data_IF_637641136121
#
_entry.id   IF_637641136121
#
_cell.length_a   1.000
_cell.length_b   1.000
_cell.length_c   1.000
_cell.angle_alpha   90.00
_cell.angle_beta   90.00
_cell.angle_gamma   90.00
#
_symmetry.space_group_name_H-M   'P 1'
#
loop_
_entity.id
_entity.type
_entity.pdbx_description
1 polymer ?
#
# COMPACT_ATOMS: atom_id res chain seq x y z
N UNK A 1 2.27 -7.10 -0.36
CA UNK A 1 2.82 -6.36 -1.15
C UNK A 1 3.43 -7.18 -1.75
N UNK A 2 4.31 -7.22 -3.11
CA UNK A 2 4.54 -8.50 -4.04
C UNK A 2 5.02 -8.25 -5.25
N UNK A 3 5.95 -9.04 -5.50
CA UNK A 3 6.98 -8.60 -6.88
C UNK A 3 8.21 -8.37 -6.68
N UNK A 4 9.16 -8.09 -7.58
CA UNK A 4 10.70 -7.97 -7.62
C UNK A 4 11.04 -6.39 -7.86
N UNK A 5 12.11 -5.97 -7.16
CA UNK A 5 12.46 -4.53 -6.87
C UNK A 5 14.16 -4.56 -6.81
N UNK A 6 14.88 -5.03 -7.49
CA UNK A 6 16.28 -5.11 -7.53
C UNK A 6 17.11 -4.05 -6.98
N UNK A 7 16.98 -3.25 -7.41
CA UNK A 7 17.05 -1.41 -6.88
C UNK A 7 16.67 -0.88 -5.30
N UNK A 8 15.38 -2.00 -4.68
CA UNK A 8 15.18 -1.69 -3.79
C UNK A 8 14.08 -0.94 -3.92
N UNK A 9 12.54 -0.77 -2.39
CA UNK A 9 11.64 -0.27 -3.05
C UNK A 9 11.38 0.71 -1.46
N UNK A 10 10.97 1.88 -1.52
CA UNK A 10 10.51 2.68 -0.07
C UNK A 10 9.09 2.44 -0.25
N UNK A 11 8.91 2.06 0.88
CA UNK A 11 7.15 1.56 1.71
C UNK A 11 6.87 2.75 2.86
N UNK A 12 5.47 3.23 1.94
CA UNK A 12 4.66 4.03 3.26
C UNK A 12 3.54 3.25 3.47
N UNK A 13 3.01 2.99 4.91
CA UNK A 13 1.56 2.19 4.89
C UNK A 13 1.06 2.77 5.55
N UNK A 14 -0.48 2.51 6.19
CA UNK A 14 -1.27 3.57 7.59
C UNK A 14 -2.29 3.61 6.93
N UNK A 15 -3.31 4.38 8.09
CA UNK A 15 -4.27 5.35 7.89
C UNK A 15 -4.18 6.59 7.62
N UNK A 16 -4.66 7.73 7.96
CA UNK A 16 -5.06 9.20 7.25
C UNK A 16 -3.98 9.38 8.44
N UNK A 17 -4.16 9.46 9.88
CA UNK A 17 -3.80 9.66 10.62
C UNK A 17 -1.96 9.26 11.11
N UNK A 18 -1.81 8.07 10.40
CA UNK A 18 -0.14 6.99 10.31
C UNK A 18 0.53 6.87 9.20
N UNK A 19 1.78 7.31 9.33
CA UNK A 19 2.61 6.68 8.35
C UNK A 19 3.97 5.94 8.87
N UNK A 20 3.65 4.63 8.39
CA UNK A 20 4.73 3.71 8.90
C UNK A 20 5.49 3.62 8.04
N UNK A 21 6.71 3.25 7.98
CA UNK A 21 7.73 2.62 6.90
C UNK A 21 7.45 0.89 6.75
N UNK A 22 7.33 0.43 5.73
CA UNK A 22 7.63 -1.33 5.40
C UNK A 22 9.29 -1.44 5.17
N UNK A 23 9.53 -2.47 5.61
CA UNK A 23 10.98 -3.13 5.70
C UNK A 23 11.17 -3.11 4.35
N UNK A 24 10.55 -3.20 2.61
CA UNK A 24 10.95 -3.71 1.89
C UNK A 24 9.86 -5.06 0.76
N UNK A 25 10.42 -5.68 0.02
CA UNK A 25 9.66 -6.76 -0.41
C UNK A 25 10.24 -8.49 0.00
N UNK A 26 9.41 -8.83 0.17
CA UNK A 26 7.83 -9.25 0.58
C UNK A 26 7.40 -8.54 1.30
N UNK A 27 6.47 -8.11 1.45
CA UNK A 27 6.13 -7.45 2.95
C UNK A 27 4.31 -7.40 3.05
N UNK A 28 3.93 -8.42 4.32
CA UNK A 28 2.39 -8.21 4.77
C UNK A 28 2.48 -7.89 5.96
N UNK A 29 1.55 -6.94 6.39
CA UNK A 29 1.27 -6.15 7.24
C UNK A 29 -0.30 -5.99 7.92
N UNK A 30 -0.57 -5.74 9.03
CA UNK A 30 -2.18 -5.60 9.79
C UNK A 30 -1.86 -4.73 11.12
N UNK A 31 -2.62 -4.03 10.79
CA UNK A 31 -3.19 -2.98 11.67
C UNK A 31 -4.17 -2.66 12.36
N UNK A 32 -4.37 -2.26 13.30
CA UNK A 32 -5.83 -2.43 13.83
C UNK A 32 -6.61 -1.28 12.75
N UNK A 33 -7.79 -1.99 12.57
CA UNK A 33 -9.04 -1.06 12.07
C UNK A 33 -9.71 -0.12 13.26
N UNK A 34 -9.17 2.17 12.80
CA UNK A 34 -9.95 2.73 13.73
C UNK A 34 -11.23 3.12 13.10
N UNK A 35 -12.00 3.83 13.86
CA UNK A 35 -13.32 3.75 13.28
C UNK A 35 -13.66 5.11 13.26
N UNK A 36 -12.49 5.81 13.16
CA UNK A 36 -12.65 7.45 12.69
C UNK A 36 -11.50 7.55 11.29
N UNK A 37 -11.10 6.45 11.02
CA UNK A 37 -10.07 6.48 9.69
C UNK A 37 -10.90 6.96 8.41
N UNK A 38 -10.28 7.97 8.28
CA UNK A 38 -11.40 8.22 6.50
C UNK A 38 -10.49 7.69 5.59
N UNK A 39 -9.12 6.63 5.25
CA UNK A 39 -8.56 5.89 4.71
C UNK A 39 -7.35 5.21 5.24
N UNK A 40 -7.33 3.95 4.32
CA UNK A 40 -6.00 3.37 4.47
C UNK A 40 -5.18 3.41 3.03
N UNK A 41 -3.65 3.20 3.51
CA UNK A 41 -3.27 3.22 1.75
C UNK A 41 -2.13 2.30 2.01
N UNK A 42 -1.75 1.73 1.11
CA UNK A 42 0.35 1.46 0.96
C UNK A 42 0.73 2.17 -0.41
N UNK A 43 1.77 3.13 -0.21
CA UNK A 43 2.50 3.35 -1.23
C UNK A 43 3.71 3.18 -1.35
N UNK A 44 4.02 2.38 -2.46
CA UNK A 44 5.49 1.46 -2.63
C UNK A 44 6.37 2.36 -4.19
N UNK A 45 7.26 2.57 -3.58
CA UNK A 45 7.99 3.74 -5.26
C UNK A 45 9.46 3.02 -5.43
N UNK A 46 9.51 3.07 -6.76
CA UNK A 46 10.59 2.15 -7.30
C UNK A 46 12.34 2.66 -6.71
N UNK A 47 12.95 2.28 -6.41
CA UNK A 47 14.08 3.01 -6.37
C UNK A 47 15.20 2.70 -7.62
N UNK A 48 14.91 2.06 -9.07
CA UNK A 48 15.37 2.46 -10.34
C UNK A 48 14.89 1.30 -11.19
N UNK A 49 14.10 0.16 -10.88
CA UNK A 49 13.40 -0.75 -11.39
C UNK A 49 13.16 -1.37 -10.47
N UNK A 50 11.95 -2.17 -11.40
CA UNK A 50 10.99 -3.35 -10.82
C UNK A 50 9.91 -3.64 -11.48
N UNK A 51 9.22 -4.53 -10.89
CA UNK A 51 8.13 -5.21 -11.29
C UNK A 51 6.80 -5.56 -10.11
N UNK A 52 6.25 -4.37 -9.33
CA UNK A 52 5.94 -4.93 -7.96
C UNK A 52 4.42 -4.93 -8.08
N UNK A 53 3.72 -5.08 -7.31
CA UNK A 53 2.06 -5.14 -6.96
C UNK A 53 1.55 -4.67 -5.72
N UNK A 54 0.89 -4.05 -5.39
CA UNK A 54 0.69 -3.76 -3.53
C UNK A 54 -0.90 -4.12 -3.42
N UNK A 55 -1.60 -4.11 -2.67
CA UNK A 55 -2.63 -3.99 -2.05
C UNK A 55 -3.26 -3.84 -0.44
N UNK A 56 -4.18 -3.37 -0.54
CA UNK A 56 -4.94 -3.12 0.93
C UNK A 56 -6.16 -3.79 0.94
N UNK A 57 -6.36 -3.97 1.99
CA UNK A 57 -7.87 -4.96 2.47
C UNK A 57 -8.08 -3.80 3.95
N UNK A 58 -9.48 -3.27 3.76
CA UNK A 58 -10.43 -3.38 4.81
C UNK A 58 -11.54 -3.91 4.95
N UNK A 59 -11.87 -4.30 5.76
CA UNK A 59 -13.65 -5.35 6.20
C UNK A 59 -13.75 -5.87 5.03
N UNK A 60 -12.63 -6.35 4.46
CA UNK A 60 -12.81 -7.60 3.52
C UNK A 60 -13.03 -6.61 2.24
N UNK A 61 -13.41 -5.34 1.78
CA UNK A 61 -13.14 -5.02 0.59
C UNK A 61 -11.32 -4.90 0.39
N UNK A 62 -11.02 -5.41 -1.07
CA UNK A 62 -9.63 -5.65 -1.48
C UNK A 62 -9.36 -4.49 -2.77
N UNK A 63 -8.77 -3.24 -2.71
CA UNK A 63 -8.24 -2.60 -3.98
C UNK A 63 -6.20 -3.27 -3.73
N UNK A 64 -6.22 -3.22 -4.71
CA UNK A 64 -4.60 -3.75 -5.46
C UNK A 64 -4.33 -2.66 -6.70
N UNK A 65 -3.40 -3.09 -6.58
CA UNK A 65 -2.52 -1.79 -7.71
C UNK A 65 -1.14 -2.13 -8.14
N UNK A 66 -0.53 -1.98 -9.38
CA UNK A 66 0.67 -2.53 -9.83
C UNK A 66 1.59 -1.35 -10.53
N UNK A 67 2.93 -1.64 -10.30
CA UNK A 67 3.77 -0.73 -10.87
C UNK A 67 4.88 -1.74 -11.16
N UNK A 68 5.09 -1.16 -12.97
CA UNK A 68 6.25 -1.42 -13.26
C UNK A 68 7.65 -0.53 -13.73
N UNK A 69 8.65 -0.43 -14.11
CA UNK A 69 9.02 0.09 -14.65
C UNK A 69 10.54 0.99 -13.20
N UNK A 70 11.04 1.97 -14.00
CA UNK A 70 11.74 2.79 -13.05
C UNK A 70 11.03 3.88 -12.43
N UNK A 71 11.21 4.04 -10.84
CA UNK A 71 11.05 5.22 -10.46
C UNK A 71 9.32 5.28 -10.63
N UNK A 72 8.48 4.25 -10.98
CA UNK A 72 7.21 3.97 -10.68
C UNK A 72 6.46 3.84 -9.01
N UNK A 73 5.86 4.11 -8.98
CA UNK A 73 4.72 4.15 -7.84
C UNK A 73 3.57 2.95 -7.99
N UNK A 74 3.50 1.98 -7.15
CA UNK A 74 2.57 1.57 -6.46
C UNK A 74 1.91 1.97 -5.13
N UNK A 75 0.66 2.69 -5.49
CA UNK A 75 -0.19 3.02 -4.59
C UNK A 75 -1.87 2.38 -4.79
N UNK A 76 -2.09 1.83 -3.50
CA UNK A 76 -3.33 1.33 -3.52
C UNK A 76 -3.95 2.01 -2.07
N UNK A 77 -5.17 2.49 -2.57
CA UNK A 77 -5.99 3.41 -1.15
C UNK A 77 -7.39 2.60 -0.76
N UNK A 78 -8.15 2.23 -0.02
CA UNK A 78 -9.65 1.88 0.15
C UNK A 78 -9.70 3.97 1.73
N UNK A 79 -10.73 3.83 0.62
CA UNK A 79 -11.27 5.42 1.77
C UNK A 79 -12.90 4.64 2.49
N UNK A 80 -13.38 5.16 3.99
CA UNK A 80 -14.33 4.93 4.19
C UNK A 80 -15.82 6.30 3.77
N UNK A 81 -16.40 5.93 2.76
CA UNK A 81 -17.30 6.51 1.86
C UNK A 81 -18.61 6.89 3.18
N UNK A 82 -18.49 5.89 4.22
CA UNK A 82 -19.54 6.56 5.47
C UNK A 82 -20.90 5.20 4.74
N UNK A 83 -20.77 4.29 3.46
CA UNK A 83 -21.66 3.24 3.14
C UNK A 83 -20.34 1.83 3.16
N UNK A 84 -19.27 1.91 3.47
CA UNK A 84 -18.45 0.87 3.26
C UNK A 84 -17.21 1.42 3.13
N UNK A 85 -16.10 0.72 2.42
CA UNK A 85 -15.05 0.96 1.84
C UNK A 85 -14.53 1.46 0.32
N UNK A 86 -14.30 2.07 -0.21
CA UNK A 86 -14.07 1.97 -1.77
C UNK A 86 -12.63 2.29 -2.17
#
# INVERSE_FOLDING_TARGET
MWGDAPSGVDIIYGSETENLEGPGLPMTKTLPLKEDAGWYMVNAQLLGGGDIHCSVTVDGETRTAHARGGYNVCNAQLSDTGFGWD
#
